data_IF_095982905104
#
_entry.id   IF_095982905104
#
_cell.length_a   1.000
_cell.length_b   1.000
_cell.length_c   1.000
_cell.angle_alpha   90.00
_cell.angle_beta   90.00
_cell.angle_gamma   90.00
#
_symmetry.space_group_name_H-M   'P 1'
#
loop_
_entity.id
_entity.type
_entity.pdbx_description
1 polymer ?
#
# COMPACT_ATOMS: atom_id res chain seq x y z
N UNK A 1 22.79 4.29 -1.51
CA UNK A 1 21.80 3.20 -2.95
C UNK A 1 20.68 2.57 -2.17
N UNK A 2 20.51 2.89 -0.69
CA UNK A 2 19.20 1.76 -0.42
C UNK A 2 18.04 3.19 -0.02
N UNK A 3 18.00 3.78 0.20
CA UNK A 3 16.95 5.03 0.33
C UNK A 3 15.85 5.06 -0.73
N UNK A 4 16.35 5.06 -2.20
CA UNK A 4 15.17 4.98 -3.46
C UNK A 4 15.25 3.53 -3.62
N UNK A 5 15.23 1.90 -3.21
CA UNK A 5 14.88 0.96 -3.05
C UNK A 5 13.80 0.66 -2.29
N UNK A 6 14.13 1.20 -0.69
CA UNK A 6 13.04 1.01 0.47
C UNK A 6 11.64 1.70 0.05
N UNK A 7 11.86 3.13 -0.60
CA UNK A 7 10.61 3.45 -1.51
C UNK A 7 10.07 3.01 -2.36
N UNK A 8 10.68 2.32 -3.41
CA UNK A 8 10.62 1.41 -4.05
C UNK A 8 9.47 0.32 -4.07
N UNK A 9 9.54 -0.44 -2.87
CA UNK A 9 9.23 -1.58 -2.54
C UNK A 9 7.56 -1.00 -1.98
N UNK A 10 7.90 -0.12 -0.65
CA UNK A 10 7.38 0.51 -0.07
C UNK A 10 5.75 0.96 -0.76
N UNK A 11 6.59 1.91 -1.84
CA UNK A 11 5.09 2.39 -3.24
C UNK A 11 4.28 1.06 -3.74
N UNK A 12 5.52 0.32 -4.39
CA UNK A 12 5.08 -1.18 -5.08
C UNK A 12 3.97 -1.59 -4.10
N UNK A 13 4.43 -2.50 -2.64
CA UNK A 13 3.40 -2.60 -1.78
C UNK A 13 2.02 -2.22 -1.48
N UNK A 14 2.36 -0.85 -1.45
CA UNK A 14 0.75 0.34 -1.31
C UNK A 14 0.12 0.04 -2.59
N UNK A 15 0.44 -0.08 -3.73
CA UNK A 15 -0.14 -0.47 -5.06
C UNK A 15 -0.66 -1.96 -5.15
N UNK A 16 0.14 -2.64 -4.78
CA UNK A 16 -0.22 -4.08 -5.17
C UNK A 16 -1.75 -4.46 -3.94
N UNK A 17 -1.32 -3.77 -2.77
CA UNK A 17 -2.48 -3.88 -1.87
C UNK A 17 -3.45 -3.23 -2.45
N UNK A 18 -3.49 -2.27 -2.95
CA UNK A 18 -4.78 -1.29 -3.90
C UNK A 18 -5.43 -2.08 -4.89
N UNK A 19 -4.21 -2.80 -5.49
CA UNK A 19 -4.67 -3.85 -6.81
C UNK A 19 -5.99 -4.73 -6.44
N UNK A 20 -5.34 -5.75 -5.04
CA UNK A 20 -6.11 -6.43 -5.02
C UNK A 20 -7.36 -6.44 -4.36
N UNK A 21 -7.34 -5.16 -3.25
CA UNK A 21 -9.00 -5.03 -3.02
C UNK A 21 -9.60 -4.50 -3.83
N UNK A 22 -9.16 -3.18 -4.98
CA UNK A 22 -10.16 -3.50 -6.18
C UNK A 22 -10.65 -4.71 -7.14
N UNK A 23 -9.88 -5.48 -7.50
CA UNK A 23 -10.25 -6.95 -8.15
C UNK A 23 -10.97 -7.27 -6.91
N UNK A 24 -11.24 -7.21 -5.47
CA UNK A 24 -12.26 -8.16 -4.54
C UNK A 24 -13.80 -7.56 -4.58
N UNK A 25 -13.40 -6.01 -4.99
CA UNK A 25 -14.41 -5.16 -5.15
C UNK A 25 -15.45 -5.11 -6.33
N UNK A 26 -14.35 -5.14 -7.50
CA UNK A 26 -14.95 -5.67 -8.67
C UNK A 26 -15.79 -7.22 -9.00
N UNK A 27 -15.27 -8.12 -8.26
CA UNK A 27 -16.09 -9.50 -7.82
C UNK A 27 -14.84 -10.23 -9.21
N UNK A 28 -13.67 -9.83 -9.45
CA UNK A 28 -12.96 -10.11 -10.16
C UNK A 28 -12.22 -11.73 -9.18
N UNK A 29 -12.09 -10.93 -7.89
CA UNK A 29 -11.38 -11.86 -6.78
C UNK A 29 -12.58 -12.37 -5.81
N UNK A 30 -13.10 -13.22 -5.43
CA UNK A 30 -14.19 -13.13 -4.09
C UNK A 30 -12.77 -13.85 -2.87
N UNK A 31 -13.24 -12.87 -1.75
CA UNK A 31 -12.80 -13.22 -0.61
C UNK A 31 -13.52 -13.76 0.26
N UNK A 32 -13.36 -14.53 1.74
CA UNK A 32 -13.88 -14.07 2.63
C UNK A 32 -14.46 -12.69 3.42
N UNK A 33 -15.52 -12.77 4.15
CA UNK A 33 -16.13 -11.28 4.58
C UNK A 33 -14.89 -11.22 5.43
N UNK A 34 -14.11 -11.94 6.47
CA UNK A 34 -13.16 -11.40 7.50
C UNK A 34 -11.93 -10.88 6.68
N UNK A 35 -11.20 -11.55 5.29
CA UNK A 35 -10.09 -11.86 4.52
C UNK A 35 -10.19 -10.12 3.82
N UNK A 36 -11.63 -9.44 3.12
CA UNK A 36 -11.64 -8.85 2.87
C UNK A 36 -11.93 -7.62 3.17
N UNK A 37 -12.23 -7.62 5.02
CA UNK A 37 -12.10 -6.33 5.94
C UNK A 37 -10.52 -6.46 6.15
N UNK A 38 -10.05 -7.43 6.70
CA UNK A 38 -8.39 -7.30 6.79
C UNK A 38 -7.71 -6.91 5.82
N UNK A 39 -7.66 -6.94 4.31
CA UNK A 39 -7.14 -6.68 3.10
C UNK A 39 -7.53 -5.24 3.37
N UNK A 40 -8.65 -4.86 3.33
CA UNK A 40 -8.94 -3.22 3.15
C UNK A 40 -7.82 -2.70 4.72
N UNK A 41 -8.14 -2.98 5.72
CA UNK A 41 -7.26 -2.35 6.09
C UNK A 41 -5.78 -2.32 6.56
N UNK A 42 -5.42 -3.36 5.64
CA UNK A 42 -3.77 -3.60 5.59
C UNK A 42 -3.59 -2.54 3.93
N UNK A 43 -4.29 -2.17 3.32
CA UNK A 43 -4.26 -1.29 2.43
C UNK A 43 -4.02 0.12 3.01
N UNK A 44 -5.16 0.38 3.68
CA UNK A 44 -5.03 2.02 4.45
C UNK A 44 -3.74 1.90 5.42
N UNK A 45 -2.92 0.75 6.06
CA UNK A 45 -1.85 0.86 6.48
C UNK A 45 -0.60 1.12 5.49
N UNK A 46 -0.55 0.45 4.75
CA UNK A 46 0.12 0.72 3.35
C UNK A 46 0.21 1.58 2.82
N UNK A 47 -0.39 2.46 2.10
CA UNK A 47 -0.87 3.80 1.76
C UNK A 47 -0.46 5.16 2.96
N UNK A 48 -0.84 4.59 3.99
CA UNK A 48 -0.12 5.82 5.18
C UNK A 48 1.41 5.31 5.18
N UNK A 49 1.89 4.12 5.20
CA UNK A 49 3.50 3.99 5.31
C UNK A 49 4.21 4.86 4.30
N UNK A 50 3.21 4.36 2.80
CA UNK A 50 4.05 5.16 1.78
C UNK A 50 4.22 6.28 1.80
N UNK A 51 3.08 7.35 2.22
CA UNK A 51 3.03 8.75 2.34
C UNK A 51 4.09 8.97 3.18
N UNK A 52 4.16 8.40 4.75
CA UNK A 52 4.93 9.14 5.66
C UNK A 52 6.59 9.02 5.09
N UNK A 53 6.39 7.59 4.30
CA UNK A 53 8.03 7.69 3.88
C UNK A 53 8.71 8.40 3.06
N UNK A 54 7.74 8.68 1.37
CA UNK A 54 7.88 10.09 1.23
C UNK A 54 8.17 11.32 1.72
N UNK A 55 6.99 11.50 2.67
CA UNK A 55 7.24 12.63 3.40
C UNK A 55 8.74 12.86 3.96
N UNK A 56 9.15 12.13 4.92
CA UNK A 56 10.56 12.41 5.41
C UNK A 56 11.54 12.31 4.52
N UNK A 57 11.11 11.95 3.55
CA UNK A 57 12.47 12.15 2.36
C UNK A 57 12.04 13.51 1.48
N UNK A 58 10.75 14.06 1.36
CA UNK A 58 11.07 15.37 0.94
C UNK A 58 10.97 16.44 1.88
N UNK A 59 10.72 15.95 3.16
CA UNK A 59 11.45 17.12 4.66
C UNK A 59 13.06 16.93 4.81
N UNK A 60 13.84 16.03 4.35
CA UNK A 60 15.04 15.61 4.44
C UNK A 60 15.28 16.35 3.33
N UNK A 61 14.98 17.18 2.40
CA UNK A 61 15.76 17.87 0.81
C UNK A 61 15.60 19.21 0.81
N UNK A 62 14.49 20.05 1.79
CA UNK A 62 14.62 20.89 2.30
C UNK A 62 15.51 21.33 3.55
#
# INVERSE_FOLDING_TARGET
MTLNWRLFITIVTALLFVIIVFMNFLGHWTADQVIRILFFFIMVVAIFNAGTETGKITKNKG
#
